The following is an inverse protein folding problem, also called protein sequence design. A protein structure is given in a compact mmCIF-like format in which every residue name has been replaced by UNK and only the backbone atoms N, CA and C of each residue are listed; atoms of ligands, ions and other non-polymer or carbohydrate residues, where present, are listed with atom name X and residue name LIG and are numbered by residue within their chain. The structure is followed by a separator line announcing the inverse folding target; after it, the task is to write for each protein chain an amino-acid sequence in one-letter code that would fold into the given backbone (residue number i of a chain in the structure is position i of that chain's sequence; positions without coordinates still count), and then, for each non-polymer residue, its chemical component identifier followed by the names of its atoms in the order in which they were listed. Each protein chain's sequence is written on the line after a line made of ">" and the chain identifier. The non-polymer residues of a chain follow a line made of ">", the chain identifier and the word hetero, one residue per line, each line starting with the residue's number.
data_IF_042563725331
#
_entry.id   IF_042563725331
#
_cell.length_a   1.000
_cell.length_b   1.000
_cell.length_c   1.000
_cell.angle_alpha   90.00
_cell.angle_beta   90.00
_cell.angle_gamma   90.00
#
_symmetry.space_group_name_H-M   'P 1'
#
loop_
_entity.id
_entity.type
_entity.pdbx_description
1 polymer ?
#
# COMPACT_ATOMS: atom_id res chain seq x y z
N UNK A 1 26.98 7.74 14.76
CA UNK A 1 26.85 7.19 13.03
C UNK A 1 26.18 6.07 13.10
N UNK A 2 26.37 5.27 14.39
CA UNK A 2 25.54 3.58 14.89
C UNK A 2 24.55 4.08 15.34
N UNK A 3 24.33 4.96 16.19
CA UNK A 3 23.31 5.86 17.26
C UNK A 3 22.53 6.07 16.59
N UNK A 4 22.56 6.93 15.60
CA UNK A 4 21.54 7.84 14.30
C UNK A 4 21.19 6.48 13.33
N UNK A 5 21.41 5.27 12.95
CA UNK A 5 20.86 4.57 12.36
C UNK A 5 19.85 3.25 13.47
N UNK A 6 20.18 2.82 14.37
CA UNK A 6 19.84 2.17 15.50
C UNK A 6 18.27 3.21 16.11
N UNK A 7 18.38 4.35 15.92
CA UNK A 7 17.11 5.56 15.98
C UNK A 7 15.90 5.60 15.06
N UNK A 8 16.41 4.53 13.81
CA UNK A 8 15.45 4.16 12.86
C UNK A 8 14.68 3.13 13.69
N UNK A 9 15.01 1.95 14.31
CA UNK A 9 14.48 1.00 14.49
C UNK A 9 14.03 0.62 15.73
N UNK A 10 14.81 1.36 16.96
CA UNK A 10 14.18 1.68 18.54
C UNK A 10 15.02 3.01 18.70
N UNK A 11 14.13 4.12 18.76
CA UNK A 11 14.63 4.95 18.98
C UNK A 11 15.01 5.68 20.31
N UNK A 12 14.12 5.00 21.54
CA UNK A 12 14.81 4.53 23.00
C UNK A 12 16.38 4.55 23.08
N UNK A 13 16.45 3.23 22.27
CA UNK A 13 17.58 2.87 22.40
C UNK A 13 18.92 4.15 21.41
N UNK A 14 18.47 4.19 20.68
CA UNK A 14 19.38 5.44 19.60
C UNK A 14 19.27 6.75 20.63
N UNK A 15 18.51 7.14 21.39
CA UNK A 15 18.84 8.84 22.82
C UNK A 15 19.53 8.12 23.72
N UNK A 16 19.24 6.89 24.20
CA UNK A 16 20.16 6.60 25.40
C UNK A 16 21.90 6.33 25.38
N UNK A 17 22.15 5.47 23.97
CA UNK A 17 23.46 5.41 23.39
C UNK A 17 24.10 6.65 22.95
N UNK A 18 23.11 7.70 22.23
CA UNK A 18 23.81 9.06 22.04
C UNK A 18 24.10 9.71 23.36
N UNK A 19 23.20 9.43 24.51
CA UNK A 19 23.23 10.28 25.64
C UNK A 19 24.67 9.49 26.38
N UNK A 20 24.88 8.48 26.49
CA UNK A 20 25.96 7.78 26.57
C UNK A 20 27.38 8.34 26.35
N UNK A 21 27.29 7.97 24.75
CA UNK A 21 28.38 8.53 23.95
C UNK A 21 29.00 10.01 24.42
N UNK A 22 28.09 10.93 24.17
CA UNK A 22 28.23 12.63 24.53
C UNK A 22 28.80 12.13 25.75
N UNK A 23 28.39 11.87 26.97
CA UNK A 23 29.06 11.88 28.50
C UNK A 23 30.41 11.53 28.49
N UNK A 24 30.35 10.39 27.68
CA UNK A 24 32.44 9.87 27.46
C UNK A 24 33.02 11.46 26.53
N UNK A 25 32.42 11.26 25.61
CA UNK A 25 33.00 12.50 24.46
C UNK A 25 33.21 14.08 25.42
N UNK A 26 32.16 14.31 26.42
CA UNK A 26 32.60 15.26 27.04
C UNK A 26 34.07 15.00 28.30
N UNK A 27 33.54 13.98 28.66
CA UNK A 27 35.04 13.56 29.83
C UNK A 27 35.81 13.34 29.54
N UNK A 28 36.18 13.08 27.78
CA UNK A 28 37.54 13.02 27.35
C UNK A 28 37.63 14.29 26.49
N UNK A 29 37.11 15.41 26.72
CA UNK A 29 37.66 16.83 26.13
C UNK A 29 37.65 17.24 24.85
N UNK A 30 37.36 15.91 24.01
CA UNK A 30 36.97 15.66 22.46
C UNK A 30 35.67 16.41 21.70
N UNK A 31 34.65 16.79 22.90
CA UNK A 31 33.56 17.81 22.14
C UNK A 31 33.00 18.73 22.90
N UNK A 32 33.18 19.99 22.03
CA UNK A 32 32.79 21.02 22.85
C UNK A 32 31.12 21.33 23.33
N UNK A 33 30.36 20.49 22.35
CA UNK A 33 29.09 20.59 22.73
C UNK A 33 27.98 19.39 22.62
N UNK A 34 27.60 19.16 23.98
CA UNK A 34 27.17 17.91 24.01
C UNK A 34 25.89 17.03 24.19
N UNK A 35 25.24 18.25 23.59
CA UNK A 35 23.96 18.20 23.36
C UNK A 35 23.34 17.57 22.16
N UNK A 36 23.95 18.32 21.05
CA UNK A 36 23.69 18.12 19.70
C UNK A 36 23.12 16.53 19.00
N UNK A 37 24.02 15.29 20.18
CA UNK A 37 23.33 14.28 19.08
C UNK A 37 22.47 13.86 20.12
N UNK A 38 22.44 14.35 20.90
CA UNK A 38 20.82 14.12 21.96
C UNK A 38 19.39 14.60 21.31
N UNK A 39 19.62 16.13 21.12
CA UNK A 39 18.72 16.67 19.97
C UNK A 39 18.18 16.14 18.99
N UNK A 40 19.08 15.24 18.09
CA UNK A 40 18.64 14.58 16.55
C UNK A 40 18.09 13.45 17.40
N UNK A 41 18.39 13.01 18.14
CA UNK A 41 17.47 11.67 18.94
C UNK A 41 16.47 12.25 19.24
N UNK A 42 15.78 13.46 20.06
CA UNK A 42 14.30 13.56 20.23
C UNK A 42 13.85 14.33 19.43
N UNK A 43 14.22 14.63 18.14
CA UNK A 43 13.40 15.43 17.07
C UNK A 43 13.20 14.14 16.84
N UNK A 44 14.34 13.07 15.94
CA UNK A 44 13.79 11.67 15.28
C UNK A 44 12.51 11.23 16.35
N UNK A 45 12.63 11.02 17.85
CA UNK A 45 11.56 10.23 18.55
C UNK A 45 10.36 11.28 18.74
N UNK A 46 10.26 12.54 18.40
CA UNK A 46 9.59 13.47 18.50
C UNK A 46 8.55 13.30 17.26
N UNK A 47 9.49 13.48 16.10
CA UNK A 47 8.76 13.28 15.12
C UNK A 47 8.13 11.76 14.81
N UNK A 48 8.42 10.86 15.28
CA UNK A 48 7.79 9.30 15.31
C UNK A 48 6.73 9.02 16.24
N UNK A 49 7.06 9.60 17.53
CA UNK A 49 6.30 9.02 18.54
C UNK A 49 5.44 10.35 19.52
N UNK A 50 5.67 11.71 19.22
CA UNK A 50 5.44 13.05 20.04
C UNK A 50 4.32 13.26 19.82
N UNK A 51 3.71 13.01 21.39
CA UNK A 51 2.33 13.65 21.84
C UNK A 51 2.64 15.00 22.03
N UNK A 52 1.47 15.75 22.26
CA UNK A 52 1.69 17.44 22.80
C UNK A 52 1.84 17.50 24.13
N UNK A 53 1.98 16.33 24.75
CA UNK A 53 2.80 16.14 26.51
C UNK A 53 4.42 15.86 26.23
N UNK A 54 5.00 16.79 26.98
CA UNK A 54 6.64 16.39 26.77
C UNK A 54 6.77 15.17 27.67
N UNK A 55 7.56 14.43 27.43
CA UNK A 55 7.86 13.01 28.05
C UNK A 55 8.59 13.69 29.46
N UNK A 56 7.78 13.05 30.86
CA UNK A 56 8.93 12.91 31.88
C UNK A 56 9.69 12.67 31.88
N UNK A 57 10.10 11.33 31.46
CA UNK A 57 11.15 10.31 30.86
C UNK A 57 12.21 10.96 30.35
N UNK A 58 12.08 12.12 29.35
CA UNK A 58 13.22 12.51 29.31
C UNK A 58 13.55 13.71 30.28
N UNK A 59 13.08 14.38 30.96
CA UNK A 59 13.26 15.24 32.01
C UNK A 59 14.43 14.52 32.93
N UNK A 60 13.84 13.47 33.25
CA UNK A 60 14.53 12.59 34.23
C UNK A 60 15.91 11.87 33.39
N UNK A 61 16.06 11.90 32.13
CA UNK A 61 17.25 11.10 31.63
C UNK A 61 18.13 12.26 31.06
N UNK A 62 17.90 13.68 31.21
CA UNK A 62 18.35 14.82 31.27
C UNK A 62 19.32 15.53 32.37
N UNK A 63 18.17 15.04 33.55
CA UNK A 63 18.31 15.25 34.99
C UNK A 63 20.18 14.48 35.26
N UNK A 64 19.46 12.95 35.03
CA UNK A 64 20.58 12.46 35.46
C UNK A 64 22.02 12.33 34.47
N UNK A 65 21.57 12.77 33.18
CA UNK A 65 23.26 13.03 32.51
C UNK A 65 23.45 14.81 33.30
N UNK A 66 23.22 15.13 33.65
CA UNK A 66 23.55 16.54 33.93
C UNK A 66 24.46 16.33 35.60
N UNK A 67 23.76 15.38 36.29
CA UNK A 67 24.41 15.34 38.02
C UNK A 67 25.48 14.24 37.19
N UNK A 68 25.54 13.11 36.29
CA UNK A 68 26.76 12.24 36.18
C UNK A 68 27.80 13.47 35.68
N UNK A 69 27.73 14.08 34.82
CA UNK A 69 28.47 15.70 34.37
C UNK A 69 28.79 16.21 35.19
N UNK A 70 28.08 16.26 36.33
CA UNK A 70 28.28 17.23 37.58
C UNK A 70 29.93 16.46 38.74
N UNK A 71 29.51 15.20 38.48
CA UNK A 71 30.44 13.89 39.51
C UNK A 71 31.37 14.00 38.63
N UNK A 72 31.29 13.77 37.32
CA UNK A 72 32.75 13.18 36.48
C UNK A 72 33.35 14.70 36.51
N UNK A 73 33.00 15.85 36.08
CA UNK A 73 33.52 16.89 36.18
C UNK A 73 34.53 17.73 36.96
N UNK A 74 34.75 16.50 37.60
CA UNK A 74 35.58 17.27 38.86
C UNK A 74 36.84 17.39 38.60
N UNK A 75 37.67 17.95 37.15
CA UNK A 75 38.93 18.25 37.03
C UNK A 75 39.29 19.85 37.36
N UNK A 76 40.65 20.24 37.82
CA UNK A 76 40.61 20.97 38.97
C UNK A 76 41.33 22.13 37.78
N UNK A 77 40.88 21.98 36.52
CA UNK A 77 41.13 23.43 35.38
C UNK A 77 39.45 23.05 34.48
N UNK A 78 38.48 22.43 35.18
CA UNK A 78 37.08 22.73 34.33
C UNK A 78 36.79 24.34 34.85
N UNK A 79 36.03 24.41 33.35
CA UNK A 79 34.93 25.44 33.52
C UNK A 79 34.34 26.38 34.94
N UNK A 80 34.09 27.39 35.34
CA UNK A 80 34.04 27.99 36.65
C UNK A 80 32.35 27.46 36.51
N UNK A 81 31.31 27.38 37.80
CA UNK A 81 30.20 27.14 37.90
C UNK A 81 29.10 28.13 37.29
N UNK A 82 29.62 29.42 36.39
CA UNK A 82 28.44 29.93 35.32
C UNK A 82 28.64 29.32 34.04
N UNK A 83 29.75 28.73 33.82
CA UNK A 83 29.78 27.99 31.83
C UNK A 83 29.34 26.39 32.62
N UNK A 84 28.89 25.97 33.58
CA UNK A 84 28.67 25.05 33.41
C UNK A 84 26.72 24.95 33.94
N UNK A 85 26.18 26.03 34.19
CA UNK A 85 25.14 26.45 34.46
C UNK A 85 24.77 27.13 33.07
N UNK A 86 25.75 27.78 32.27
CA UNK A 86 25.36 28.32 30.53
C UNK A 86 25.12 27.00 29.13
N UNK A 87 25.57 25.73 30.15
CA UNK A 87 25.55 24.68 29.49
C UNK A 87 24.34 23.74 29.53
N UNK A 88 23.82 23.54 30.87
CA UNK A 88 23.09 23.03 31.07
C UNK A 88 21.58 23.87 30.37
N UNK A 89 21.24 25.05 30.73
CA UNK A 89 20.48 26.02 30.08
C UNK A 89 20.15 25.68 28.60
N UNK A 90 21.41 25.63 28.05
CA UNK A 90 21.55 25.85 26.70
C UNK A 90 21.10 24.11 26.49
N UNK A 91 21.56 23.60 26.85
CA UNK A 91 20.77 21.85 26.75
C UNK A 91 19.66 22.27 26.61
N UNK A 92 18.78 22.28 27.53
CA UNK A 92 17.40 22.72 27.96
C UNK A 92 16.47 23.39 26.69
N UNK A 93 17.44 24.58 26.55
CA UNK A 93 16.36 25.18 25.14
C UNK A 93 16.83 24.26 23.88
N UNK A 94 17.88 23.75 23.70
CA UNK A 94 17.90 23.04 22.24
C UNK A 94 17.04 21.60 22.16
N UNK A 95 16.83 20.62 23.57
CA UNK A 95 16.19 19.81 23.48
C UNK A 95 14.50 20.17 23.70
N UNK A 96 13.92 21.11 24.35
CA UNK A 96 13.02 22.07 24.46
C UNK A 96 12.01 22.28 22.73
N UNK A 97 13.46 22.93 22.08
CA UNK A 97 13.15 23.57 20.89
C UNK A 97 13.37 22.12 19.85
N UNK A 98 14.15 20.85 19.88
CA UNK A 98 13.78 20.02 18.79
C UNK A 98 12.47 18.67 19.21
N UNK A 99 11.99 18.79 20.51
CA UNK A 99 10.73 18.60 20.81
C UNK A 99 9.53 19.25 20.22
N UNK A 100 9.87 20.79 20.55
CA UNK A 100 8.68 21.07 19.20
C UNK A 100 8.73 21.20 18.08
N UNK A 101 9.96 21.37 17.17
CA UNK A 101 10.16 21.12 16.08
C UNK A 101 9.74 19.67 15.32
N UNK A 102 9.77 18.62 16.15
CA UNK A 102 9.81 17.50 15.72
C UNK A 102 7.81 17.05 15.76
N UNK A 103 7.31 17.63 17.23
CA UNK A 103 6.30 17.41 16.92
C UNK A 103 5.46 18.38 15.99
N UNK A 104 6.00 19.56 15.81
CA UNK A 104 5.00 20.32 14.29
C UNK A 104 5.59 20.23 13.07
N UNK A 105 6.64 19.08 13.08
CA UNK A 105 6.76 18.73 11.68
C UNK A 105 6.10 17.79 11.24
N UNK A 106 5.69 16.46 13.00
CA UNK A 106 4.30 15.72 12.43
C UNK A 106 3.19 16.11 12.12
N UNK A 107 2.85 17.10 12.35
CA UNK A 107 1.78 17.64 12.44
C UNK A 107 1.53 18.38 10.97
N UNK A 108 2.60 19.25 10.98
CA UNK A 108 2.63 19.39 9.38
C UNK A 108 2.18 18.24 8.55
N UNK A 109 3.10 17.17 8.48
CA UNK A 109 3.55 16.05 7.64
C UNK A 109 1.37 15.25 7.44
N UNK A 110 1.16 15.31 8.84
CA UNK A 110 -0.37 15.00 9.06
C UNK A 110 -1.29 15.29 8.50
N UNK A 111 -1.15 17.08 8.16
CA UNK A 111 -2.06 18.08 7.25
C UNK A 111 -2.05 18.02 6.23
N UNK A 112 -1.01 18.30 5.71
CA UNK A 112 -0.14 17.81 4.03
C UNK A 112 -0.63 16.24 3.70
N UNK A 113 -0.98 15.09 4.07
CA UNK A 113 -0.82 14.32 3.97
C UNK A 113 -2.24 13.86 4.06
N UNK A 114 -3.05 14.80 4.71
CA UNK A 114 -4.89 14.90 5.13
C UNK A 114 -5.40 16.09 3.77
N UNK A 115 -4.70 16.57 3.25
CA UNK A 115 -4.98 17.89 2.49
C UNK A 115 -4.75 17.04 1.10
N UNK A 116 -3.41 15.99 0.91
CA UNK A 116 -3.12 15.71 -0.43
C UNK A 116 -5.00 14.54 -0.64
N UNK A 117 -5.29 13.65 0.83
CA UNK A 117 -6.12 12.77 0.14
C UNK A 117 -7.33 13.02 0.00
N UNK A 118 -7.66 14.89 0.76
CA UNK A 118 -8.89 15.27 -0.04
C UNK A 118 -8.80 15.73 -1.63
N UNK A 119 -7.65 16.40 -1.93
CA UNK A 119 -7.16 17.03 -3.19
C UNK A 119 -7.67 15.66 -4.01
N UNK A 120 -7.20 14.73 -3.75
CA UNK A 120 -7.40 13.44 -4.59
C UNK A 120 -8.77 12.84 -4.79
N UNK A 121 -9.66 13.22 -3.38
CA UNK A 121 -10.82 12.48 -3.54
C UNK A 121 -11.61 13.58 -4.65
N UNK A 122 -11.43 14.67 -4.26
CA UNK A 122 -12.00 15.87 -5.40
C UNK A 122 -11.83 15.83 -6.78
N UNK A 123 -10.64 15.32 -7.34
CA UNK A 123 -10.39 14.44 -8.69
C UNK A 123 -10.59 14.27 -9.39
N UNK A 124 -10.85 12.55 -8.08
CA UNK A 124 -11.69 11.64 -8.64
C UNK A 124 -12.88 11.86 -8.99
N UNK A 125 -13.85 12.15 -7.79
CA UNK A 125 -14.71 12.63 -7.92
C UNK A 125 -15.01 13.61 -8.88
N UNK A 126 -14.25 14.39 -10.23
CA UNK A 126 -14.66 15.15 -11.10
C UNK A 126 -14.09 14.02 -12.26
N UNK A 127 -13.04 13.13 -12.74
CA UNK A 127 -12.90 12.40 -13.29
C UNK A 127 -14.28 11.24 -13.37
N UNK A 128 -14.76 10.95 -12.49
CA UNK A 128 -16.23 10.28 -12.53
C UNK A 128 -16.96 10.81 -12.51
N UNK A 129 -17.50 12.22 -12.47
CA UNK A 129 -18.46 12.94 -12.91
C UNK A 129 -18.23 13.59 -14.62
N UNK A 130 -17.25 13.42 -15.20
CA UNK A 130 -17.10 13.64 -16.31
C UNK A 130 -17.15 12.35 -17.29
N UNK A 131 -16.75 11.39 -16.65
CA UNK A 131 -16.72 10.39 -17.46
C UNK A 131 -18.59 9.77 -17.47
N UNK A 132 -19.33 9.91 -16.08
CA UNK A 132 -20.58 9.67 -16.14
C UNK A 132 -21.27 10.64 -16.84
N UNK A 133 -20.64 11.85 -17.16
CA UNK A 133 -21.70 12.94 -17.93
C UNK A 133 -21.68 12.90 -19.05
N UNK A 134 -20.53 12.38 -19.77
CA UNK A 134 -20.17 12.46 -21.31
C UNK A 134 -20.95 10.96 -21.62
N UNK A 135 -20.98 9.56 -21.17
CA UNK A 135 -21.72 8.82 -21.16
C UNK A 135 -23.20 8.90 -21.06
N UNK A 136 -23.89 9.29 -20.39
CA UNK A 136 -25.20 9.68 -20.19
C UNK A 136 -25.46 10.90 -21.35
N UNK A 137 -24.25 11.43 -22.00
CA UNK A 137 -24.97 12.48 -22.70
C UNK A 137 -25.04 11.53 -24.14
N UNK A 138 -23.84 10.52 -24.06
CA UNK A 138 -23.87 9.94 -25.60
C UNK A 138 -25.36 9.16 -25.51
N UNK A 139 -25.60 8.75 -24.63
CA UNK A 139 -26.58 7.43 -24.30
C UNK A 139 -28.43 8.55 -24.51
N UNK A 140 -28.27 9.48 -23.77
CA UNK A 140 -29.73 10.49 -24.28
C UNK A 140 -29.50 10.98 -25.64
N UNK A 141 -28.69 11.09 -26.41
CA UNK A 141 -28.72 11.37 -27.63
C UNK A 141 -28.97 10.34 -28.66
N UNK A 142 -28.35 9.44 -28.42
CA UNK A 142 -29.21 8.17 -28.93
C UNK A 142 -30.69 7.49 -28.87
N UNK A 143 -31.03 7.82 -27.73
CA UNK A 143 -32.24 7.33 -26.65
C UNK A 143 -33.03 8.33 -27.70
N UNK A 144 -32.69 9.86 -27.74
CA UNK A 144 -33.58 10.91 -28.37
C UNK A 144 -33.50 10.49 -29.90
N UNK A 145 -32.67 9.86 -30.21
CA UNK A 145 -32.48 9.22 -31.66
C UNK A 145 -34.03 9.08 -32.42
N UNK A 146 -33.80 7.78 -30.92
CA UNK A 146 -34.81 6.16 -31.39
C UNK A 146 -36.10 6.92 -31.05
N UNK A 147 -36.25 7.73 -30.41
CA UNK A 147 -37.71 8.03 -30.21
C UNK A 147 -38.59 8.88 -30.87
N UNK A 148 -37.71 9.98 -31.58
CA UNK A 148 -38.24 10.65 -32.46
C UNK A 148 -38.10 10.35 -34.00
N UNK A 149 -37.52 9.27 -34.57
CA UNK A 149 -37.86 8.81 -35.38
C UNK A 149 -38.65 7.68 -35.68
N UNK A 150 -39.88 8.41 -36.32
CA UNK A 150 -41.17 7.65 -36.32
C UNK A 150 -40.89 6.31 -37.21
N UNK A 151 -40.33 6.83 -38.22
CA UNK A 151 -40.03 5.48 -39.41
C UNK A 151 -38.74 4.14 -39.48
N UNK A 152 -38.49 3.99 -38.04
CA UNK A 152 -37.54 3.05 -37.70
C UNK A 152 -37.89 1.37 -38.23
N UNK A 153 -37.31 0.83 -38.71
CA UNK A 153 -37.71 -0.53 -38.96
C UNK A 153 -37.58 -1.37 -37.38
N UNK A 154 -38.11 -2.22 -37.32
CA UNK A 154 -37.89 -3.24 -36.10
C UNK A 154 -36.23 -3.96 -36.03
N UNK A 155 -35.43 -4.04 -36.89
CA UNK A 155 -33.77 -4.47 -36.67
C UNK A 155 -33.31 -3.63 -36.75
N UNK A 156 -33.64 -2.09 -37.03
CA UNK A 156 -32.78 -0.38 -37.15
C UNK A 156 -33.14 -0.43 -35.40
N UNK A 157 -34.47 -0.54 -35.08
CA UNK A 157 -34.42 -0.64 -33.55
C UNK A 157 -33.36 -1.35 -32.85
N UNK A 158 -33.78 -2.36 -32.70
CA UNK A 158 -32.81 -3.54 -32.10
C UNK A 158 -31.59 -3.36 -32.01
N UNK A 159 -30.92 -2.51 -33.30
CA UNK A 159 -29.39 -2.66 -33.37
C UNK A 159 -29.30 -1.22 -32.80
N UNK A 160 -29.64 -0.19 -32.90
CA UNK A 160 -29.95 0.78 -31.92
C UNK A 160 -29.78 0.85 -30.44
N UNK A 161 -30.66 -0.52 -29.77
CA UNK A 161 -30.90 -0.37 -28.62
C UNK A 161 -29.46 -1.23 -28.06
N UNK A 162 -29.26 -2.14 -29.16
CA UNK A 162 -27.40 -3.22 -28.56
C UNK A 162 -26.33 -2.36 -28.53
N UNK A 163 -26.59 -1.13 -29.53
CA UNK A 163 -25.61 -0.07 -29.29
C UNK A 163 -25.40 0.73 -28.33
N UNK A 164 -26.84 1.31 -27.81
CA UNK A 164 -27.03 1.91 -26.30
C UNK A 164 -26.30 0.72 -24.95
N UNK A 165 -26.81 -0.39 -25.11
CA UNK A 165 -26.52 -1.00 -24.17
C UNK A 165 -25.39 -1.28 -24.27
N UNK A 166 -24.33 -1.86 -25.41
CA UNK A 166 -22.75 -2.16 -25.47
C UNK A 166 -22.10 -0.76 -25.10
N UNK A 167 -22.89 0.84 -25.24
CA UNK A 167 -22.00 1.95 -24.79
C UNK A 167 -22.36 2.24 -22.97
N UNK A 168 -23.33 1.37 -22.75
CA UNK A 168 -23.74 1.84 -21.15
C UNK A 168 -22.85 0.83 -20.68
N UNK A 169 -22.68 -0.70 -21.05
CA UNK A 169 -21.49 -1.71 -20.68
C UNK A 169 -20.02 -0.96 -20.69
N UNK A 170 -19.26 -0.47 -21.74
CA UNK A 170 -18.61 -0.15 -21.65
C UNK A 170 -17.92 1.29 -20.81
N UNK A 171 -18.83 2.20 -20.76
CA UNK A 171 -19.05 3.31 -19.49
C UNK A 171 -18.73 2.82 -18.16
N UNK A 172 -19.69 2.02 -17.80
CA UNK A 172 -19.53 0.98 -16.59
C UNK A 172 -18.14 0.47 -16.12
N UNK A 173 -17.29 0.28 -17.17
CA UNK A 173 -16.22 -0.82 -17.15
C UNK A 173 -15.31 0.35 -17.21
N UNK A 174 -15.29 1.17 -17.95
CA UNK A 174 -13.96 2.43 -17.69
C UNK A 174 -14.47 3.09 -16.29
N UNK A 175 -15.73 3.31 -15.83
CA UNK A 175 -15.98 3.92 -14.48
C UNK A 175 -15.48 2.72 -13.08
N UNK A 176 -15.44 1.37 -13.40
CA UNK A 176 -14.51 0.50 -12.45
C UNK A 176 -13.19 0.65 -12.40
N UNK A 177 -12.58 0.44 -13.73
CA UNK A 177 -11.57 0.58 -14.04
C UNK A 177 -11.03 1.70 -13.31
N UNK A 178 -11.38 2.53 -13.34
CA UNK A 178 -10.78 4.22 -12.11
C UNK A 178 -10.53 4.21 -11.26
N UNK A 179 -11.60 3.41 -10.53
CA UNK A 179 -12.12 3.05 -9.15
C UNK A 179 -11.47 1.98 -8.51
N UNK A 180 -10.96 0.99 -9.63
CA UNK A 180 -10.09 0.01 -9.12
C UNK A 180 -8.32 0.35 -9.30
N UNK A 181 -8.00 1.06 -10.18
CA UNK A 181 -6.81 1.73 -9.86
C UNK A 181 -5.96 2.79 -8.94
N UNK A 182 -7.29 3.69 -8.42
CA UNK A 182 -6.93 4.18 -7.01
C UNK A 182 -6.66 3.21 -5.64
N UNK A 183 -7.81 2.10 -5.63
CA UNK A 183 -7.66 1.08 -4.80
C UNK A 183 -6.34 0.02 -5.05
N UNK A 184 -5.78 0.28 -5.86
CA UNK A 184 -4.28 0.05 -6.50
C UNK A 184 -3.36 0.58 -5.55
N UNK A 185 -3.30 2.03 -5.61
CA UNK A 185 -2.18 3.30 -5.20
C UNK A 185 -2.19 3.36 -3.58
N UNK A 186 -3.34 2.76 -3.02
CA UNK A 186 -3.94 3.20 -1.66
C UNK A 186 -3.29 1.76 -0.87
N UNK A 187 -3.14 0.69 -1.48
CA UNK A 187 -2.58 -0.49 -1.15
C UNK A 187 -0.77 -0.45 -1.04
N UNK A 188 -0.19 0.57 -1.36
CA UNK A 188 1.22 0.82 -1.07
C UNK A 188 1.42 1.73 0.49
N UNK A 189 0.57 1.58 0.98
CA UNK A 189 0.60 2.55 2.78
C UNK A 189 -0.33 1.86 3.78
N UNK A 190 -1.03 0.81 3.57
CA UNK A 190 -1.20 0.45 4.30
C UNK A 190 -1.46 -1.49 4.67
N UNK A 191 -0.36 -1.93 5.60
CA UNK A 191 -1.17 -3.27 6.01
C UNK A 191 -2.13 -3.66 5.87
N UNK A 192 -3.00 -4.44 4.81
CA UNK A 192 -3.97 -5.02 4.70
C UNK A 192 -3.67 -6.74 4.85
N UNK A 193 -3.51 -7.10 6.23
CA UNK A 193 -3.34 -8.04 7.10
C UNK A 193 -4.89 -8.79 6.86
N UNK A 194 -5.57 -9.02 6.17
CA UNK A 194 -6.35 -9.73 5.83
C UNK A 194 -6.02 -11.28 5.60
N UNK A 195 -6.22 -12.02 5.76
CA UNK A 195 -6.05 -13.56 5.75
C UNK A 195 -6.31 -13.73 3.71
N UNK A 196 -5.28 -14.26 3.03
CA UNK A 196 -5.57 -14.37 1.84
C UNK A 196 -6.77 -15.36 1.40
N UNK A 197 -6.85 -15.74 2.31
CA UNK A 197 -8.25 -17.27 2.36
C UNK A 197 -9.46 -16.65 2.21
N UNK A 198 -8.94 -15.46 3.73
CA UNK A 198 -10.99 -14.60 3.61
C UNK A 198 -11.06 -14.06 2.04
N UNK A 199 -10.36 -13.30 1.43
CA UNK A 199 -9.79 -12.40 0.49
C UNK A 199 -10.83 -13.38 -0.44
N UNK A 200 -9.86 -14.66 -0.92
CA UNK A 200 -10.65 -15.57 -2.10
C UNK A 200 -11.59 -16.19 -1.66
N UNK A 201 -12.19 -16.25 -0.74
CA UNK A 201 -13.73 -16.87 -0.34
C UNK A 201 -14.61 -15.08 -0.63
N UNK A 202 -14.17 -14.23 -0.45
CA UNK A 202 -15.11 -12.68 -0.98
C UNK A 202 -15.15 -13.05 -2.26
N UNK A 203 -14.44 -13.23 -2.57
CA UNK A 203 -14.34 -12.94 -4.59
C UNK A 203 -15.09 -14.19 -5.01
N UNK A 204 -15.48 -15.55 -4.41
CA UNK A 204 -15.60 -16.63 -4.78
C UNK A 204 -17.34 -16.44 -4.41
N UNK A 205 -18.00 -15.47 -3.25
CA UNK A 205 -18.47 -15.35 -3.08
C UNK A 205 -19.40 -14.13 -3.69
N UNK A 206 -18.92 -13.30 -4.67
CA UNK A 206 -19.29 -12.41 -5.76
C UNK A 206 -19.27 -13.34 -6.96
N UNK A 207 -18.74 -14.12 -7.58
CA UNK A 207 -19.15 -15.00 -8.35
C UNK A 207 -20.24 -16.21 -8.00
N UNK A 208 -20.72 -16.53 -6.84
CA UNK A 208 -21.80 -16.80 -6.78
C UNK A 208 -23.14 -16.08 -6.88
N UNK A 209 -22.90 -14.95 -6.40
CA UNK A 209 -23.73 -14.22 -6.58
C UNK A 209 -24.23 -13.37 -7.92
N UNK A 210 -23.46 -13.58 -9.34
CA UNK A 210 -23.73 -13.40 -10.66
C UNK A 210 -24.06 -15.13 -11.51
N UNK A 211 -24.19 -16.00 -10.62
CA UNK A 211 -24.80 -17.38 -11.03
C UNK A 211 -23.98 -18.55 -11.35
N UNK A 212 -22.89 -18.11 -10.59
CA UNK A 212 -21.77 -18.96 -11.06
C UNK A 212 -21.27 -20.41 -10.24
N UNK A 213 -21.46 -21.57 -9.96
CA UNK A 213 -21.16 -22.83 -9.07
C UNK A 213 -19.58 -22.71 -9.06
N UNK A 214 -19.21 -21.93 -7.84
CA UNK A 214 -17.69 -21.89 -7.64
C UNK A 214 -17.23 -22.62 -6.47
N UNK A 215 -16.42 -23.66 -7.36
CA UNK A 215 -15.56 -24.69 -6.00
C UNK A 215 -14.51 -23.98 -6.26
N UNK A 216 -13.94 -23.95 -4.70
CA UNK A 216 -12.56 -23.27 -3.74
C UNK A 216 -12.01 -24.64 -3.76
N UNK A 217 -11.25 -25.27 -4.31
CA UNK A 217 -9.80 -25.79 -3.99
C UNK A 217 -8.57 -25.34 -2.85
N UNK A 218 -8.08 -26.78 -2.36
CA UNK A 218 -7.15 -26.40 -1.35
C UNK A 218 -6.32 -24.70 -1.02
N UNK A 219 -6.02 -24.35 -0.41
CA UNK A 219 -5.79 -23.00 -0.17
C UNK A 219 -4.37 -23.15 1.04
N UNK A 220 -4.14 -23.97 1.66
CA UNK A 220 -3.04 -24.35 2.68
C UNK A 220 -2.04 -23.35 2.29
N UNK A 221 -1.58 -23.08 3.64
CA UNK A 221 -0.23 -22.00 3.68
C UNK A 221 -0.58 -20.98 2.65
N UNK A 222 -1.55 -20.62 2.40
CA UNK A 222 -1.48 -19.12 1.66
C UNK A 222 -1.32 -18.30 2.28
N UNK A 223 -1.52 -17.69 3.59
CA UNK A 223 -1.82 -16.73 4.50
C UNK A 223 -0.20 -16.69 4.90
N UNK A 224 0.47 -17.83 4.86
CA UNK A 224 1.68 -17.63 5.39
C UNK A 224 2.50 -17.18 4.35
N UNK A 225 2.21 -16.93 2.51
CA UNK A 225 3.03 -16.54 1.70
C UNK A 225 3.51 -14.69 1.62
N UNK A 226 4.59 -14.35 1.59
CA UNK A 226 4.97 -12.77 1.77
C UNK A 226 3.65 -11.98 1.22
N UNK A 227 3.25 -10.96 1.82
CA UNK A 227 2.46 -10.02 1.41
C UNK A 227 2.07 -9.07 0.39
N UNK A 228 3.16 -9.15 -0.68
CA UNK A 228 3.32 -8.60 -2.01
C UNK A 228 2.86 -10.24 -2.96
N UNK A 229 3.30 -11.50 -2.67
CA UNK A 229 2.58 -12.42 -3.07
C UNK A 229 1.34 -12.49 -2.71
N UNK A 230 1.10 -12.02 -1.69
CA UNK A 230 -0.69 -13.08 -1.28
C UNK A 230 -1.00 -11.36 -2.42
N UNK A 231 -1.13 -10.34 -2.38
CA UNK A 231 -1.30 -9.72 -2.99
C UNK A 231 -1.46 -9.61 -4.63
N UNK A 232 -0.77 -10.06 -5.07
CA UNK A 232 -0.61 -10.78 -5.97
C UNK A 232 -1.42 -11.70 -6.83
N UNK A 233 -1.58 -12.65 -6.24
CA UNK A 233 -2.52 -14.02 -6.07
C UNK A 233 -3.65 -13.48 -5.88
N UNK A 234 -4.04 -12.65 -5.13
CA UNK A 234 -5.85 -12.10 -4.90
C UNK A 234 -6.07 -11.45 -6.29
N UNK A 235 -5.64 -10.24 -6.92
CA UNK A 235 -5.51 -9.90 -7.72
C UNK A 235 -6.00 -10.87 -9.38
N UNK A 236 -5.23 -11.47 -9.32
CA UNK A 236 -5.29 -11.98 -10.45
C UNK A 236 -6.31 -13.19 -10.33
N UNK A 237 -6.79 -13.55 -9.61
CA UNK A 237 -8.01 -14.42 -8.95
C UNK A 237 -9.23 -13.79 -9.18
N UNK A 238 -9.04 -12.34 -8.39
CA UNK A 238 -10.47 -11.36 -8.92
C UNK A 238 -10.45 -10.79 -10.70
N UNK A 239 -9.35 -10.52 -11.33
CA UNK A 239 -9.54 -10.38 -13.07
C UNK A 239 -9.73 -11.45 -13.02
N UNK A 240 -9.67 -13.10 -13.08
CA UNK A 240 -9.79 -14.15 -13.87
C UNK A 240 -11.28 -14.40 -13.50
N UNK A 241 -11.96 -13.88 -11.83
CA UNK A 241 -13.15 -14.63 -11.63
C UNK A 241 -13.83 -13.11 -12.70
N UNK A 242 -13.57 -11.96 -12.82
CA UNK A 242 -14.12 -11.07 -13.62
C UNK A 242 -14.82 -11.34 -14.86
N UNK A 243 -13.27 -11.34 -15.62
CA UNK A 243 -13.57 -12.19 -16.83
C UNK A 243 -14.19 -13.60 -17.18
N UNK A 244 -14.46 -14.33 -15.92
CA UNK A 244 -15.80 -15.46 -15.88
C UNK A 244 -17.00 -15.08 -16.25
N UNK A 245 -17.38 -14.14 -15.47
CA UNK A 245 -18.91 -13.34 -15.05
C UNK A 245 -18.81 -12.38 -16.26
N UNK A 246 -18.13 -11.90 -17.17
CA UNK A 246 -18.35 -11.38 -18.21
C UNK A 246 -18.08 -11.67 -19.45
N UNK A 247 -17.47 -12.67 -19.90
CA UNK A 247 -17.41 -13.31 -21.12
C UNK A 247 -17.60 -14.94 -20.95
N UNK A 248 -17.01 -15.34 -20.13
CA UNK A 248 -17.13 -17.16 -20.75
C UNK A 248 -18.35 -17.47 -20.25
N UNK A 249 -19.95 -16.74 -20.35
CA UNK A 249 -21.20 -17.47 -19.54
C UNK A 249 -20.84 -19.13 -19.62
N UNK A 250 -19.79 -19.39 -18.24
CA UNK A 250 -19.50 -20.32 -17.73
C UNK A 250 -20.72 -20.12 -16.91
N UNK A 251 -20.89 -21.69 -16.17
CA UNK A 251 -21.52 -22.16 -15.15
C UNK A 251 -21.26 -22.48 -13.80
N UNK A 252 -20.00 -23.21 -14.08
CA UNK A 252 -19.13 -23.40 -12.98
C UNK A 252 -17.48 -22.53 -13.48
N UNK A 253 -16.82 -22.00 -12.04
CA UNK A 253 -15.72 -21.93 -11.97
C UNK A 253 -14.73 -22.34 -10.31
N UNK A 254 -13.74 -22.99 -11.09
CA UNK A 254 -12.24 -23.84 -9.73
C UNK A 254 -11.50 -22.53 -10.03
N UNK A 255 -11.28 -22.21 -8.37
CA UNK A 255 -10.27 -21.71 -7.94
C UNK A 255 -9.47 -22.30 -7.03
N UNK A 256 -8.13 -22.20 -7.40
CA UNK A 256 -7.01 -23.37 -6.10
C UNK A 256 -5.44 -22.09 -6.18
N UNK A 257 -5.49 -22.68 -5.10
CA UNK A 257 -3.85 -22.00 -4.96
C UNK A 257 -3.39 -22.77 -3.86
N UNK A 258 -2.09 -23.72 -4.61
CA UNK A 258 -1.52 -24.43 -3.69
C UNK A 258 -0.03 -24.29 -3.37
N UNK A 259 0.91 -24.40 -2.69
CA UNK A 259 2.14 -23.81 -2.40
C UNK A 259 2.81 -24.92 -1.93
N UNK A 260 3.89 -25.37 -3.27
CA UNK A 260 4.61 -26.37 -3.32
C UNK A 260 6.63 -25.53 -3.37
N UNK A 261 7.68 -26.51 -3.06
CA UNK A 261 8.53 -25.73 -3.14
C UNK A 261 9.12 -24.95 -3.22
N UNK A 262 9.05 -24.05 -2.35
CA UNK A 262 8.70 -22.44 -2.59
C UNK A 262 8.38 -21.64 -3.62
N UNK A 263 7.37 -22.55 -3.79
CA UNK A 263 6.22 -21.41 -4.96
C UNK A 263 4.96 -21.67 -5.01
N UNK A 264 4.01 -20.59 -4.82
CA UNK A 264 2.43 -20.66 -5.07
C UNK A 264 1.66 -20.80 -6.63
N UNK A 265 1.09 -22.63 -6.70
CA UNK A 265 0.31 -22.10 -7.77
C UNK A 265 -1.03 -21.84 -7.98
N UNK A 266 -1.61 -20.99 -8.80
CA UNK A 266 -2.41 -20.71 -8.57
C UNK A 266 -3.62 -20.59 -9.77
N UNK A 267 -4.55 -21.55 -9.87
CA UNK A 267 -5.60 -22.03 -11.26
C UNK A 267 -6.92 -21.82 -10.95
N UNK A 268 -7.08 -20.69 -11.73
CA UNK A 268 -8.50 -21.00 -11.90
C UNK A 268 -9.28 -20.98 -13.32
N UNK A 269 -10.37 -21.46 -13.90
CA UNK A 269 -10.80 -22.81 -14.30
C UNK A 269 -12.29 -22.08 -13.98
N UNK A 270 -12.46 -21.84 -15.68
CA UNK A 270 -13.87 -22.00 -15.95
C UNK A 270 -14.52 -23.00 -17.01
N UNK A 271 -16.15 -23.31 -16.87
CA UNK A 271 -16.28 -24.52 -17.79
C UNK A 271 -17.04 -23.53 -19.27
N UNK A 272 -17.03 -22.39 -19.09
CA UNK A 272 -17.44 -21.43 -19.97
C UNK A 272 -17.05 -21.61 -21.54
N UNK A 273 -17.60 -20.91 -22.68
CA UNK A 273 -17.08 -20.20 -23.56
C UNK A 273 -15.66 -20.00 -23.88
N UNK A 274 -14.60 -20.75 -24.21
CA UNK A 274 -13.51 -20.02 -24.16
C UNK A 274 -13.55 -19.04 -25.94
N UNK A 275 -12.19 -18.80 -26.28
CA UNK A 275 -12.00 -17.32 -26.73
C UNK A 275 -11.88 -18.23 -28.34
N UNK A 276 -12.57 -18.43 -28.95
CA UNK A 276 -12.66 -18.96 -30.17
C UNK A 276 -11.49 -18.25 -31.22
N UNK A 277 -10.85 -17.40 -31.05
CA UNK A 277 -9.69 -16.58 -31.89
C UNK A 277 -8.62 -16.77 -31.48
N UNK A 278 -8.49 -17.34 -30.41
CA UNK A 278 -7.34 -16.96 -29.43
C UNK A 278 -7.17 -16.25 -28.46
N UNK A 279 -6.52 -16.18 -27.49
CA UNK A 279 -6.29 -15.03 -26.14
C UNK A 279 -5.33 -13.51 -26.77
N UNK A 280 -6.80 -13.29 -26.92
CA UNK A 280 -5.87 -11.26 -27.78
C UNK A 280 -5.65 -10.82 -26.03
N UNK A 281 -4.80 -10.23 -26.12
CA UNK A 281 -3.80 -9.04 -25.32
C UNK A 281 -5.06 -7.99 -24.88
N UNK A 282 -5.96 -8.24 -23.79
CA UNK A 282 -7.00 -7.09 -23.38
C UNK A 282 -5.87 -6.49 -22.27
N UNK A 283 -6.80 -5.66 -21.96
CA UNK A 283 -6.13 -4.91 -20.92
C UNK A 283 -6.15 -5.47 -19.42
N UNK A 284 -6.65 -6.24 -18.92
CA UNK A 284 -7.01 -7.38 -17.96
C UNK A 284 -5.90 -8.58 -17.88
N UNK A 285 -5.78 -8.61 -19.02
CA UNK A 285 -4.33 -10.11 -19.48
C UNK A 285 -2.92 -9.43 -19.63
N UNK A 286 -2.98 -8.49 -19.70
CA UNK A 286 -1.54 -7.57 -19.91
C UNK A 286 -1.38 -6.96 -18.62
N UNK A 287 -2.74 -6.23 -17.25
CA UNK A 287 -2.03 -5.86 -15.89
C UNK A 287 -1.58 -7.42 -15.19
N UNK A 288 -2.21 -8.38 -15.45
CA UNK A 288 -1.67 -9.70 -15.00
C UNK A 288 0.04 -9.89 -15.40
N UNK A 289 -0.35 -10.16 -16.13
CA UNK A 289 1.25 -10.31 -16.86
C UNK A 289 2.37 -9.69 -16.56
N UNK A 290 2.07 -8.34 -16.22
CA UNK A 290 3.23 -7.49 -15.50
C UNK A 290 3.36 -7.49 -13.99
N UNK A 291 1.76 -7.91 -13.39
CA UNK A 291 1.91 -7.86 -11.84
C UNK A 291 2.88 -9.08 -11.62
N UNK A 292 2.45 -10.21 -12.75
CA UNK A 292 2.92 -11.93 -12.48
C UNK A 292 4.27 -11.31 -12.10
N UNK A 293 5.11 -11.00 -13.23
CA UNK A 293 6.48 -10.34 -13.61
C UNK A 293 7.30 -9.36 -12.86
N UNK A 294 6.77 -8.62 -12.32
CA UNK A 294 6.93 -8.16 -11.27
C UNK A 294 7.29 -8.39 -9.55
N UNK A 295 6.96 -10.11 -9.40
CA UNK A 295 7.49 -11.08 -8.30
C UNK A 295 8.41 -12.04 -8.66
N UNK A 296 8.47 -11.69 -10.10
CA UNK A 296 9.55 -12.95 -11.28
C UNK A 296 8.95 -14.29 -10.88
N UNK A 297 7.63 -13.79 -11.59
CA UNK A 297 6.81 -15.26 -11.81
C UNK A 297 6.37 -15.55 -13.03
N UNK A 298 5.68 -16.45 -13.32
CA UNK A 298 5.08 -17.22 -14.71
C UNK A 298 3.29 -17.35 -14.96
N UNK A 299 3.03 -16.57 -15.49
CA UNK A 299 1.31 -16.34 -16.11
C UNK A 299 1.08 -17.08 -17.54
N UNK A 300 0.57 -18.04 -17.59
CA UNK A 300 -0.06 -18.93 -18.76
C UNK A 300 -1.36 -18.78 -18.76
N UNK A 301 -2.10 -18.50 -19.89
CA UNK A 301 -3.41 -18.49 -20.16
C UNK A 301 -3.63 -19.41 -20.79
N UNK A 302 -4.82 -20.84 -20.89
CA UNK A 302 -5.09 -21.88 -21.74
C UNK A 302 -6.63 -21.37 -22.37
N UNK A 303 -6.91 -21.22 -23.78
CA UNK A 303 -8.08 -21.54 -23.83
C UNK A 303 -8.84 -22.31 -24.60
N UNK A 304 -9.77 -23.25 -24.31
CA UNK A 304 -10.32 -24.18 -24.87
C UNK A 304 -11.84 -24.53 -25.56
N UNK A 305 -12.66 -24.87 -26.08
CA UNK A 305 -14.01 -24.34 -26.75
C UNK A 305 -14.52 -24.95 -25.04
N UNK A 306 -14.34 -25.74 -24.87
CA UNK A 306 -14.86 -25.83 -23.13
C UNK A 306 -14.74 -25.15 -22.00
N UNK A 307 -13.82 -23.71 -22.36
CA UNK A 307 -13.34 -22.56 -21.20
C UNK A 307 -11.97 -22.16 -21.26
N UNK A 308 -11.95 -21.67 -20.10
CA UNK A 308 -10.54 -20.72 -19.75
C UNK A 308 -9.81 -21.44 -18.47
N UNK A 309 -8.68 -21.31 -19.08
CA UNK A 309 -7.83 -21.77 -17.67
C UNK A 309 -6.39 -20.38 -17.27
N UNK A 310 -6.86 -19.53 -16.54
CA UNK A 310 -5.49 -19.26 -15.85
C UNK A 310 -4.52 -19.60 -14.73
N UNK A 311 -3.54 -19.99 -15.40
CA UNK A 311 -2.46 -20.30 -14.16
C UNK A 311 -1.29 -19.69 -14.08
N UNK A 312 -0.97 -19.27 -12.43
CA UNK A 312 0.19 -18.09 -12.06
C UNK A 312 1.14 -19.27 -11.09
N UNK A 313 2.10 -19.27 -11.24
CA UNK A 313 3.38 -19.28 -11.10
C UNK A 313 4.26 -18.32 -9.68
N UNK A 314 4.24 -18.10 -8.60
CA UNK A 314 4.74 -17.25 -8.25
C UNK A 314 5.58 -17.85 -7.29
N UNK A 315 7.12 -17.29 -7.11
CA UNK A 315 8.21 -17.57 -5.60
C UNK A 315 7.80 -17.21 -4.70
N UNK A 316 8.12 -18.26 -3.52
CA UNK A 316 7.60 -17.40 -2.08
C UNK A 316 8.87 -17.02 -1.49
N UNK A 317 10.01 -17.11 -2.24
CA UNK A 317 11.28 -16.20 -2.05
C UNK A 317 10.38 -14.51 -2.31
N UNK A 318 10.73 -13.94 -1.60
CA UNK A 318 10.61 -12.38 -1.39
C UNK A 318 11.85 -12.46 -1.99
N UNK A 319 12.22 -11.14 -3.12
CA UNK A 319 13.67 -10.47 -3.47
C UNK A 319 14.17 -9.64 -2.46
N UNK A 320 14.43 -11.17 -0.89
CA UNK A 320 15.67 -10.30 -0.06
C UNK A 320 16.64 -10.84 -0.11
N UNK A 321 17.59 -11.06 -1.29
CA UNK A 321 18.78 -11.32 -1.66
C UNK A 321 19.63 -10.34 -1.26
N UNK A 322 19.16 -9.16 -0.44
CA UNK A 322 20.47 -8.19 -0.26
C UNK A 322 20.50 -8.51 1.48
N UNK A 323 20.87 -8.76 2.02
CA UNK A 323 21.03 -9.01 3.27
C UNK A 323 22.11 -10.81 3.55
N UNK A 324 22.79 -10.86 2.44
CA UNK A 324 23.87 -12.09 2.85
C UNK A 324 25.35 -11.66 2.33
N UNK A 325 25.64 -10.17 2.02
CA UNK A 325 27.01 -10.07 1.31
C UNK A 325 27.16 -8.49 2.10
N UNK A 326 27.95 -8.60 3.10
CA UNK A 326 28.39 -6.86 4.00
C UNK A 326 28.69 -6.71 5.01
#
# INVERSE_FOLDING_TARGET
>A
MLGAVLSRRFPLVGVFLAGIATAVGWSFGVTVDPFLLVSVGVLTFAERRGSRRFPWWLLIAWAGLMVTALILGSHPEAAGFEDRMRGVLLSAIVLAAAWVLGVRTRQARLEAAARARTDERLRLARDVHDALSHSLGAIGVQAGVAAHVTALSEPELRATLQEVESQARSSLLELKLLLYSERSTRSESGTVSLPLTCLLRDTARTAERSGLEVELDSMESVDALPAVVRTTVHRIVQEAVTNAIRHAKASRLRISATVRDATVEVIVSDDGIGVPDGVHEGHGLAGMRERVALVGGELSVESAPTGLTVTARLPVSAADENEVRA
#
